data_IF_117559862882
#
_entry.id   IF_117559862882
#
_cell.length_a   1.000
_cell.length_b   1.000
_cell.length_c   1.000
_cell.angle_alpha   90.00
_cell.angle_beta   90.00
_cell.angle_gamma   90.00
#
_symmetry.space_group_name_H-M   'P 1'
#
loop_
_entity.id
_entity.type
_entity.pdbx_description
1 polymer ?
#
# COMPACT_ATOMS: atom_id res chain seq x y z
N UNK A 1 -6.20 4.34 -9.56
CA UNK A 1 -7.81 4.46 -9.28
C UNK A 1 -8.11 5.70 -9.96
N UNK A 2 -7.45 6.18 -10.99
CA UNK A 2 -8.42 6.66 -12.03
C UNK A 2 -9.76 6.75 -12.89
N UNK A 3 -9.87 5.70 -12.97
CA UNK A 3 -11.12 4.81 -13.94
C UNK A 3 -12.46 4.65 -12.36
N UNK A 4 -12.18 4.30 -11.00
CA UNK A 4 -13.16 4.18 -10.04
C UNK A 4 -13.45 5.33 -9.71
N UNK A 5 -12.92 6.48 -9.77
CA UNK A 5 -13.32 7.86 -9.56
C UNK A 5 -14.25 8.30 -10.52
N UNK A 6 -13.23 8.20 -11.75
CA UNK A 6 -14.34 8.75 -12.90
C UNK A 6 -16.06 8.26 -13.26
N UNK A 7 -16.26 7.00 -12.55
CA UNK A 7 -17.54 6.19 -12.78
C UNK A 7 -18.44 6.59 -11.34
N UNK A 8 -17.48 7.67 -10.32
CA UNK A 8 -18.64 7.62 -8.95
C UNK A 8 -18.77 9.50 -9.67
N UNK A 9 -18.36 10.03 -10.49
CA UNK A 9 -18.49 11.68 -11.43
C UNK A 9 -20.05 11.32 -12.13
N UNK A 10 -19.60 10.18 -12.90
CA UNK A 10 -20.67 9.83 -13.60
C UNK A 10 -22.08 9.41 -12.97
N UNK A 11 -22.41 8.39 -11.73
CA UNK A 11 -23.29 8.09 -11.54
C UNK A 11 -22.65 8.12 -9.52
N UNK A 12 -23.29 8.92 -8.97
CA UNK A 12 -22.98 8.49 -7.16
C UNK A 12 -23.40 7.82 -6.32
N UNK A 13 -24.25 6.86 -6.87
CA UNK A 13 -25.04 5.48 -6.41
C UNK A 13 -24.07 5.21 -6.05
N UNK A 14 -23.16 4.43 -7.18
CA UNK A 14 -22.16 3.64 -7.12
C UNK A 14 -21.06 3.56 -5.73
N UNK A 15 -21.16 4.83 -5.29
CA UNK A 15 -19.83 4.85 -4.23
C UNK A 15 -20.06 4.16 -3.12
N UNK A 16 -21.54 3.16 -2.67
CA UNK A 16 -21.19 2.28 -1.77
C UNK A 16 -21.14 0.94 -2.20
N UNK A 17 -21.34 0.94 -3.30
CA UNK A 17 -20.99 -0.43 -4.11
C UNK A 17 -19.28 -0.67 -4.15
N UNK A 18 -18.75 0.44 -4.92
CA UNK A 18 -16.81 0.48 -5.12
C UNK A 18 -16.20 0.78 -3.61
N UNK A 19 -17.04 1.21 -2.92
CA UNK A 19 -15.86 1.48 -1.52
C UNK A 19 -15.96 0.06 -0.76
N UNK A 20 -17.00 -0.98 -1.00
CA UNK A 20 -17.63 -2.04 -0.53
C UNK A 20 -16.43 -2.89 -0.84
N UNK A 21 -16.20 -2.55 -2.22
CA UNK A 21 -15.40 -3.68 -2.96
C UNK A 21 -13.82 -2.93 -3.27
N UNK A 22 -13.48 -1.62 -2.29
CA UNK A 22 -12.11 -1.48 -1.82
C UNK A 22 -11.42 -0.51 -2.99
N UNK A 23 -11.83 -0.53 -3.89
CA UNK A 23 -11.71 0.27 -5.30
C UNK A 23 -11.48 1.86 -5.25
N UNK A 24 -11.65 2.68 -3.70
CA UNK A 24 -11.74 3.81 -3.90
C UNK A 24 -10.38 4.12 -2.91
N UNK A 25 -9.78 2.71 -2.10
CA UNK A 25 -9.14 3.06 -1.32
C UNK A 25 -7.29 2.62 -1.47
N UNK A 26 -6.63 4.08 -1.46
CA UNK A 26 -4.76 3.76 -2.26
C UNK A 26 -4.31 3.32 -1.73
N UNK A 27 -3.48 2.49 -2.46
CA UNK A 27 -2.56 1.74 -1.24
C UNK A 27 -1.61 2.59 -0.70
N UNK A 28 -1.17 2.63 0.36
CA UNK A 28 -0.52 3.23 1.11
C UNK A 28 0.66 2.93 1.38
N UNK A 29 1.11 1.88 0.87
CA UNK A 29 2.30 0.83 0.99
C UNK A 29 3.46 0.86 0.10
N UNK A 30 4.19 1.32 1.11
CA UNK A 30 6.04 2.24 0.39
C UNK A 30 6.83 0.96 0.76
N UNK A 31 7.82 0.60 -0.23
CA UNK A 31 9.12 0.06 -0.43
C UNK A 31 9.64 0.65 1.37
N UNK A 32 10.17 0.06 2.08
CA UNK A 32 10.73 0.57 3.47
C UNK A 32 12.13 0.43 2.94
N UNK A 33 13.01 1.80 3.36
CA UNK A 33 14.24 1.89 2.92
C UNK A 33 14.97 1.21 3.94
N UNK A 34 16.39 0.46 3.29
CA UNK A 34 17.30 -0.03 4.25
C UNK A 34 17.74 0.65 5.34
N UNK A 35 18.05 0.10 6.74
CA UNK A 35 18.52 0.95 7.23
C UNK A 35 20.15 0.70 7.91
N UNK A 36 20.73 1.74 8.61
CA UNK A 36 22.09 1.02 8.83
C UNK A 36 22.46 0.03 9.49
N UNK A 37 23.66 -0.53 9.16
CA UNK A 37 24.13 -1.88 10.00
C UNK A 37 23.08 -2.93 9.65
N UNK A 38 21.76 -2.78 8.83
CA UNK A 38 21.21 -4.05 8.17
C UNK A 38 21.59 -4.13 7.00
N UNK A 39 21.39 -5.51 6.69
CA UNK A 39 21.62 -6.55 4.92
C UNK A 39 20.23 -5.50 4.07
N UNK A 40 19.18 -5.39 4.74
CA UNK A 40 17.82 -4.99 3.94
C UNK A 40 17.27 -3.74 5.01
N UNK A 41 16.01 -3.34 4.65
CA UNK A 41 15.06 -3.09 5.48
C UNK A 41 14.97 -3.45 6.85
N UNK A 42 14.83 -4.94 7.26
CA UNK A 42 15.14 -5.52 8.29
C UNK A 42 15.99 -6.89 9.19
N UNK A 43 16.91 -6.78 7.20
CA UNK A 43 17.47 -8.40 7.59
C UNK A 43 18.94 -8.02 8.48
N UNK A 44 19.03 -8.16 9.56
CA UNK A 44 20.61 -8.18 10.01
C UNK A 44 21.63 -9.17 9.87
N UNK A 45 22.54 -9.15 10.08
CA UNK A 45 23.62 -9.80 9.53
C UNK A 45 23.90 -11.23 10.81
N UNK A 46 24.42 -12.47 10.70
CA UNK A 46 24.13 -13.17 11.22
C UNK A 46 25.31 -12.90 12.43
N UNK A 47 24.95 -13.01 14.30
CA UNK A 47 25.38 -12.98 14.67
C UNK A 47 26.32 -14.16 15.42
N UNK A 48 27.47 -13.91 15.62
CA UNK A 48 28.26 -14.92 16.17
C UNK A 48 28.84 -14.62 17.06
N UNK A 49 28.82 -15.79 18.33
CA UNK A 49 29.04 -15.43 19.72
C UNK A 49 30.48 -15.92 19.94
N UNK A 50 31.40 -15.58 20.53
CA UNK A 50 32.13 -15.66 21.06
C UNK A 50 32.17 -16.64 22.00
#
# INVERSE_FOLDING_TARGET
MAIARSLIELDPEMRPALKKAGLLTRDSRKKESKKYGLKKARKAPQFTKR
#
